data_IF_573000453020
#
_entry.id   IF_573000453020
#
_cell.length_a   1.000
_cell.length_b   1.000
_cell.length_c   1.000
_cell.angle_alpha   90.00
_cell.angle_beta   90.00
_cell.angle_gamma   90.00
#
_symmetry.space_group_name_H-M   'P 1'
#
loop_
_entity.id
_entity.type
_entity.pdbx_description
1 polymer ?
#
# COMPACT_ATOMS: atom_id res chain seq x y z
N UNK A 1 26.54 11.45 -6.47
CA UNK A 1 26.42 10.27 -6.14
C UNK A 1 27.77 10.01 -5.47
N UNK A 2 28.27 9.93 -4.66
CA UNK A 2 29.76 9.91 -3.69
C UNK A 2 29.91 8.74 -3.90
N UNK A 3 29.24 7.67 -3.43
CA UNK A 3 29.03 5.97 -3.13
C UNK A 3 27.96 5.30 -3.33
N UNK A 4 27.71 4.49 -4.33
CA UNK A 4 26.67 3.22 -4.11
C UNK A 4 27.10 2.43 -2.81
N UNK A 5 26.23 1.81 -2.14
CA UNK A 5 26.03 0.61 -1.28
C UNK A 5 25.17 -0.39 -1.79
N UNK A 6 24.73 -1.56 -1.69
CA UNK A 6 23.74 -2.45 -1.65
C UNK A 6 24.24 -3.79 -0.58
N UNK A 7 22.90 -4.35 -0.31
CA UNK A 7 22.97 -5.21 0.59
C UNK A 7 24.10 -5.94 0.84
N UNK A 8 24.73 -6.43 -0.41
CA UNK A 8 25.83 -7.66 -0.20
C UNK A 8 27.20 -6.80 0.32
N UNK A 9 27.02 -5.77 0.80
CA UNK A 9 28.10 -4.39 0.90
C UNK A 9 27.66 -4.73 2.67
N UNK A 10 26.14 -5.09 3.54
CA UNK A 10 26.43 -4.78 4.38
C UNK A 10 26.38 -6.64 5.34
N UNK A 11 27.41 -6.27 6.39
CA UNK A 11 26.77 -7.84 7.23
C UNK A 11 26.11 -8.26 7.62
N UNK A 12 25.01 -6.67 8.19
CA UNK A 12 24.09 -7.23 8.78
C UNK A 12 22.71 -6.17 7.98
N UNK A 13 21.30 -6.42 7.91
CA UNK A 13 21.10 -5.49 7.01
C UNK A 13 19.67 -6.39 7.58
N UNK A 14 18.67 -5.47 7.73
CA UNK A 14 17.38 -5.89 8.80
C UNK A 14 16.54 -4.61 8.49
N UNK A 15 15.17 -4.94 7.71
CA UNK A 15 14.24 -3.86 8.03
C UNK A 15 13.36 -4.02 9.43
N UNK A 16 12.94 -3.09 9.34
CA UNK A 16 11.91 -2.95 10.95
C UNK A 16 10.86 -2.24 9.94
N UNK A 17 9.67 -2.18 10.25
CA UNK A 17 8.22 -1.29 9.87
C UNK A 17 7.44 -1.27 11.09
N UNK A 18 7.48 0.39 11.85
CA UNK A 18 6.66 0.36 12.74
C UNK A 18 4.92 0.51 12.22
N UNK A 19 4.91 0.29 11.12
CA UNK A 19 3.87 0.91 10.47
C UNK A 19 3.28 0.20 8.88
N UNK A 20 2.24 -0.62 8.88
CA UNK A 20 2.83 -1.55 7.65
C UNK A 20 1.20 -2.31 7.29
N UNK A 21 0.83 -2.85 6.50
CA UNK A 21 -0.42 -3.50 5.83
C UNK A 21 -1.88 -2.80 7.08
N UNK A 22 -2.12 -1.94 6.77
CA UNK A 22 -3.20 -1.00 6.85
C UNK A 22 -4.88 -1.49 6.58
N UNK A 23 -5.41 -1.66 7.42
CA UNK A 23 -6.70 -1.91 7.13
C UNK A 23 -6.96 -1.24 6.54
N UNK A 24 -7.69 -0.87 4.70
CA UNK A 24 -7.79 0.38 3.94
C UNK A 24 -7.91 1.37 4.54
N UNK A 25 -7.02 2.21 4.07
CA UNK A 25 -6.88 3.43 4.52
C UNK A 25 -7.77 4.91 4.20
N UNK A 26 -7.51 6.17 3.33
CA UNK A 26 -8.85 6.72 3.16
C UNK A 26 -8.17 7.30 1.48
N UNK A 27 -9.07 8.15 1.13
CA UNK A 27 -9.17 8.72 -0.01
C UNK A 27 -8.93 10.34 0.17
N UNK A 28 -7.76 11.14 -0.65
CA UNK A 28 -7.96 12.48 -0.57
C UNK A 28 -8.42 13.64 -1.43
N UNK A 29 -8.95 14.33 -1.34
CA UNK A 29 -9.62 15.73 -2.04
C UNK A 29 -9.21 16.95 -1.92
N UNK A 30 -9.15 17.91 -2.38
CA UNK A 30 -8.98 19.19 -2.43
C UNK A 30 -10.06 20.07 -2.36
N UNK A 31 -11.22 20.46 -1.76
CA UNK A 31 -12.40 21.53 -1.88
C UNK A 31 -12.51 22.46 -2.28
N UNK A 32 -11.04 23.03 -1.64
CA UNK A 32 -10.61 24.61 -1.91
C UNK A 32 -10.22 25.34 -3.24
N UNK A 33 -9.99 26.23 -3.88
CA UNK A 33 -9.07 26.50 -4.87
C UNK A 33 -7.85 26.49 -4.39
N UNK A 34 -7.37 26.34 -5.78
CA UNK A 34 -5.58 26.53 -5.88
C UNK A 34 -5.18 24.36 -5.62
N UNK A 35 -3.77 24.72 -4.90
CA UNK A 35 -2.84 23.71 -5.23
C UNK A 35 -2.51 22.90 -3.91
N UNK A 36 -2.54 21.93 -2.99
CA UNK A 36 -1.97 21.94 -1.76
C UNK A 36 -0.98 20.45 -2.31
N UNK A 37 0.70 21.13 -1.42
CA UNK A 37 1.81 19.87 -1.44
C UNK A 37 1.28 19.35 -0.11
N UNK A 38 1.42 17.91 -0.11
CA UNK A 38 1.14 16.37 0.76
C UNK A 38 1.88 15.52 0.46
N UNK A 39 1.85 14.53 1.20
CA UNK A 39 2.50 13.11 1.04
C UNK A 39 1.06 12.07 0.27
N UNK A 40 0.01 12.71 0.12
CA UNK A 40 -1.02 12.39 -0.97
C UNK A 40 -1.03 13.00 -2.33
N UNK A 41 0.39 13.36 -2.64
CA UNK A 41 0.12 13.54 -4.17
C UNK A 41 1.93 13.81 -4.83
N UNK A 42 1.89 13.68 -5.52
CA UNK A 42 3.29 13.88 -6.29
C UNK A 42 3.90 15.68 -6.62
N UNK A 43 2.68 16.24 -7.18
CA UNK A 43 3.28 17.76 -7.40
C UNK A 43 2.39 18.30 -7.09
N UNK A 44 1.33 17.94 -6.37
CA UNK A 44 0.15 18.46 -4.96
C UNK A 44 -0.90 18.65 -5.53
N UNK A 45 -1.94 18.59 -4.90
CA UNK A 45 -3.24 18.28 -5.27
C UNK A 45 -4.35 19.39 -5.30
N UNK A 46 -4.87 19.55 -6.58
CA UNK A 46 -5.71 20.52 -7.18
C UNK A 46 -6.50 20.19 -6.77
N UNK A 47 -7.62 21.90 -6.50
CA UNK A 47 -8.84 21.64 -6.29
C UNK A 47 -9.11 22.89 -7.02
N UNK A 48 -11.07 22.99 -7.13
CA UNK A 48 -11.42 22.35 -5.94
C UNK A 48 -12.24 20.64 -6.88
N UNK A 49 -11.89 19.71 -5.90
CA UNK A 49 -12.61 18.36 -6.31
C UNK A 49 -12.67 17.87 -7.73
N UNK A 50 -10.80 18.44 -8.17
CA UNK A 50 -10.44 18.07 -9.76
C UNK A 50 -9.46 17.11 -9.91
N UNK A 51 -9.16 16.23 -8.13
CA UNK A 51 -8.70 15.19 -8.86
C UNK A 51 -8.74 14.31 -7.40
N UNK A 52 -8.58 12.60 -7.01
CA UNK A 52 -8.59 12.51 -5.92
C UNK A 52 -7.11 11.49 -5.75
N UNK A 53 -6.65 11.46 -4.52
CA UNK A 53 -5.86 10.39 -4.74
C UNK A 53 -5.78 9.17 -3.50
N UNK A 54 -6.03 7.99 -3.61
CA UNK A 54 -6.84 6.75 -2.88
C UNK A 54 -5.16 6.38 -2.37
N UNK A 55 -5.51 5.44 -1.33
CA UNK A 55 -4.48 4.78 -0.89
C UNK A 55 -5.25 3.42 0.32
N UNK A 56 -4.64 2.54 -0.78
CA UNK A 56 -5.23 0.84 -0.27
C UNK A 56 -5.36 0.39 -1.47
N UNK A 57 -4.78 -1.40 -1.02
CA UNK A 57 -5.32 -2.61 -1.86
C UNK A 57 -6.54 -3.03 -2.08
N UNK A 58 -7.67 -2.90 -1.45
CA UNK A 58 -9.26 -2.96 -1.66
C UNK A 58 -9.14 -4.78 -0.86
N UNK A 59 -10.03 -5.44 -1.71
CA UNK A 59 -10.14 -6.90 -1.43
C UNK A 59 -9.23 -7.89 -0.98
N UNK A 60 -7.72 -7.13 -1.50
CA UNK A 60 -6.77 -8.14 -0.88
C UNK A 60 -5.67 -7.64 -0.12
N UNK A 61 -6.56 -6.84 0.65
CA UNK A 61 -5.77 -6.09 2.27
C UNK A 61 -5.84 -7.26 3.38
N UNK A 62 -4.87 -7.96 3.55
CA UNK A 62 -4.78 -9.01 4.80
C UNK A 62 -5.51 -8.44 6.07
N UNK A 63 -5.46 -7.19 6.24
CA UNK A 63 -6.46 -7.07 7.30
C UNK A 63 -7.79 -6.75 6.79
N UNK A 64 -8.37 -6.42 5.89
CA UNK A 64 -9.93 -6.87 5.59
C UNK A 64 -10.32 -8.41 5.32
N UNK A 65 -9.22 -9.48 5.19
CA UNK A 65 -9.30 -10.63 5.44
C UNK A 65 -9.36 -11.57 6.87
N UNK A 66 -8.57 -10.76 7.71
CA UNK A 66 -8.61 -11.31 8.68
C UNK A 66 -8.78 -9.96 9.92
N UNK A 67 -10.25 -8.76 9.63
CA UNK A 67 -10.65 -7.90 10.07
C UNK A 67 -10.75 -8.20 11.74
N UNK A 68 -10.90 -8.99 12.29
CA UNK A 68 -10.81 -9.41 13.62
C UNK A 68 -9.78 -10.04 14.29
N UNK A 69 -8.40 -10.07 13.16
CA UNK A 69 -7.54 -10.32 13.94
C UNK A 69 -7.09 -11.73 14.68
N UNK A 70 -7.90 -12.71 14.34
CA UNK A 70 -7.97 -14.47 14.78
C UNK A 70 -7.01 -14.97 14.26
N UNK A 71 -6.13 -14.68 13.00
CA UNK A 71 -5.12 -15.51 12.82
C UNK A 71 -3.81 -14.67 12.42
N UNK A 72 -4.06 -13.47 12.45
CA UNK A 72 -2.79 -12.46 12.12
C UNK A 72 -2.63 -12.42 13.97
N UNK A 73 -1.04 -12.43 14.39
CA UNK A 73 -0.81 -11.67 15.84
C UNK A 73 0.83 -11.50 15.63
N UNK A 74 1.35 -11.20 16.89
CA UNK A 74 2.56 -11.16 17.16
C UNK A 74 3.14 -12.89 16.57
N UNK A 75 4.30 -12.39 16.06
CA UNK A 75 4.70 -13.92 15.64
C UNK A 75 4.23 -14.73 14.40
N UNK A 76 2.87 -14.27 14.29
CA UNK A 76 2.81 -14.51 12.42
C UNK A 76 3.91 -14.67 11.56
N UNK A 77 4.42 -15.43 10.85
CA UNK A 77 5.11 -15.38 9.74
C UNK A 77 4.52 -14.90 8.41
N UNK A 78 5.20 -14.20 7.60
CA UNK A 78 4.55 -12.81 6.53
C UNK A 78 5.35 -13.64 5.75
N UNK A 79 5.03 -12.61 4.63
CA UNK A 79 6.32 -12.49 3.21
C UNK A 79 6.08 -11.03 3.58
N UNK A 80 7.81 -9.61 3.64
CA UNK A 80 7.82 -8.60 3.06
C UNK A 80 8.64 -8.46 2.53
N UNK A 81 8.55 -7.56 1.38
CA UNK A 81 9.11 -6.93 0.40
C UNK A 81 9.35 -8.94 -0.55
N UNK A 82 9.22 -9.53 -0.02
CA UNK A 82 9.64 -10.99 -0.62
C UNK A 82 10.46 -11.60 0.04
N UNK A 83 10.58 -11.35 0.69
CA UNK A 83 11.74 -12.28 2.05
C UNK A 83 11.12 -12.38 3.46
N UNK A 84 10.87 -13.93 3.71
CA UNK A 84 10.54 -14.37 5.34
C UNK A 84 10.43 -13.45 6.12
N UNK A 85 9.42 -12.64 7.15
CA UNK A 85 9.66 -12.42 7.84
C UNK A 85 8.38 -12.26 8.94
N UNK A 86 8.32 -11.78 9.56
CA UNK A 86 7.50 -11.50 11.38
C UNK A 86 7.02 -10.36 11.52
N UNK A 87 5.47 -10.50 12.13
CA UNK A 87 4.74 -9.43 12.76
C UNK A 87 5.48 -9.12 14.35
N UNK A 88 5.82 -8.10 14.09
CA UNK A 88 6.37 -8.07 15.91
C UNK A 88 5.33 -7.00 16.57
N UNK A 89 4.50 -6.57 16.58
CA UNK A 89 3.21 -6.37 17.51
C UNK A 89 2.37 -5.08 16.50
N UNK A 90 1.73 -4.63 17.05
CA UNK A 90 0.38 -3.54 16.43
C UNK A 90 1.62 -2.38 15.72
N UNK A 91 1.33 -1.88 14.59
CA UNK A 91 2.47 -0.59 14.30
C UNK A 91 1.77 0.87 14.88
N UNK A 92 2.00 1.31 14.68
CA UNK A 92 1.96 3.02 15.34
C UNK A 92 0.41 3.42 14.61
N UNK A 93 -0.02 4.22 15.33
CA UNK A 93 -1.29 4.76 15.77
C UNK A 93 -2.08 3.46 15.28
N UNK A 94 -2.29 2.36 15.19
CA UNK A 94 -3.25 1.05 15.09
C UNK A 94 -4.21 1.78 16.39
N UNK A 95 -5.47 1.14 15.72
CA UNK A 95 -6.89 1.13 16.43
C UNK A 95 -7.78 -0.25 16.10
N UNK A 96 -9.06 -0.58 16.87
CA UNK A 96 -9.73 -1.55 16.67
C UNK A 96 -10.48 -1.51 15.24
N UNK A 97 -10.80 -0.21 14.88
CA UNK A 97 -11.57 -0.22 13.80
C UNK A 97 -10.29 0.12 12.18
N UNK A 98 -9.21 0.53 12.90
CA UNK A 98 -8.49 0.75 11.91
C UNK A 98 -6.23 0.40 12.13
N UNK A 99 -6.52 -1.04 11.97
CA UNK A 99 -5.41 -1.80 12.65
C UNK A 99 -4.49 -1.95 11.70
N UNK A 100 -2.84 -2.17 12.39
CA UNK A 100 -2.43 -1.85 11.36
C UNK A 100 -0.81 -2.89 12.03
N UNK A 101 -0.10 -3.48 11.21
CA UNK A 101 1.02 -4.21 11.48
C UNK A 101 2.64 -3.68 11.91
N UNK A 102 3.34 -3.80 12.52
CA UNK A 102 4.25 -3.61 13.33
C UNK A 102 5.53 -4.77 12.60
N UNK A 103 6.48 -5.12 11.30
CA UNK A 103 7.03 -5.95 10.93
C UNK A 103 8.82 -6.12 11.02
N UNK A 104 9.26 -7.27 10.61
CA UNK A 104 10.71 -7.72 10.46
C UNK A 104 10.97 -8.43 9.39
N UNK A 105 12.17 -8.13 8.42
CA UNK A 105 12.26 -9.49 7.68
C UNK A 105 14.14 -9.08 7.30
N UNK A 106 14.85 -10.01 7.06
CA UNK A 106 15.97 -9.94 6.91
C UNK A 106 16.04 -8.95 4.93
N UNK A 107 16.94 -7.99 4.74
CA UNK A 107 16.87 -7.64 3.59
C UNK A 107 17.73 -8.21 2.81
N UNK A 108 18.69 -8.92 3.01
CA UNK A 108 19.04 -10.03 2.08
C UNK A 108 18.08 -11.02 1.43
N UNK A 109 16.92 -11.45 1.60
CA UNK A 109 16.41 -11.96 1.43
C UNK A 109 15.46 -11.58 0.70
N UNK A 110 15.13 -9.82 0.50
CA UNK A 110 14.25 -9.39 -0.10
C UNK A 110 14.29 -8.87 -1.59
N UNK A 111 13.59 -9.13 -2.42
CA UNK A 111 13.74 -9.02 -3.71
C UNK A 111 13.16 -6.79 -3.68
N UNK A 112 13.88 -6.55 -5.18
CA UNK A 112 13.60 -4.99 -5.04
C UNK A 112 12.63 -4.62 -5.80
N UNK A 113 11.57 -5.73 -6.36
CA UNK A 113 10.60 -5.60 -7.21
C UNK A 113 9.30 -5.42 -6.41
N UNK A 114 9.62 -5.11 -5.23
CA UNK A 114 8.29 -5.53 -4.12
C UNK A 114 8.50 -4.17 -3.12
N UNK A 115 9.73 -3.70 -3.15
CA UNK A 115 10.48 -1.92 -2.67
C UNK A 115 10.76 -1.05 -3.07
N UNK A 116 10.75 0.02 -2.16
CA UNK A 116 11.49 1.28 -3.20
C UNK A 116 11.39 2.48 -2.52
N UNK A 117 11.80 4.11 -3.01
CA UNK A 117 11.08 4.93 -2.58
C UNK A 117 9.82 5.65 -3.65
N UNK A 118 9.38 6.54 -3.03
CA UNK A 118 7.98 7.09 -3.70
C UNK A 118 8.04 8.71 -3.41
N UNK A 119 8.50 9.34 -4.29
CA UNK A 119 8.36 11.08 -4.23
C UNK A 119 7.17 11.72 -4.13
N UNK A 120 6.79 11.92 -2.73
CA UNK A 120 5.69 12.96 -2.86
C UNK A 120 6.15 14.24 -3.11
N UNK A 121 4.99 15.34 -2.94
CA UNK A 121 5.26 16.37 -3.36
C UNK A 121 6.22 17.83 -2.00
N UNK A 122 5.86 16.78 -1.18
CA UNK A 122 6.23 16.68 0.71
C UNK A 122 7.74 15.99 0.84
N UNK A 123 7.56 15.00 0.39
CA UNK A 123 8.57 14.11 1.59
C UNK A 123 8.41 12.91 0.17
N UNK A 124 10.11 12.33 0.53
CA UNK A 124 9.72 10.90 0.01
C UNK A 124 9.20 9.52 1.35
N UNK A 125 8.51 8.50 0.58
CA UNK A 125 8.41 7.59 1.09
C UNK A 125 8.35 6.55 0.68
N UNK A 126 8.93 5.26 2.03
CA UNK A 126 8.82 3.56 1.48
C UNK A 126 7.82 2.92 1.46
N UNK A 127 8.06 2.40 -0.34
CA UNK A 127 7.01 1.10 -0.50
C UNK A 127 7.93 -0.32 0.21
N UNK A 128 6.69 -0.54 0.96
CA UNK A 128 6.64 -1.68 1.13
C UNK A 128 5.51 -2.77 1.12
N UNK A 129 5.78 -3.41 0.28
CA UNK A 129 4.62 -4.91 0.10
C UNK A 129 4.76 -6.15 1.44
N UNK A 130 3.56 -6.12 1.44
CA UNK A 130 3.59 -7.31 3.22
C UNK A 130 2.13 -8.30 2.59
N UNK A 131 2.78 -9.51 2.16
CA UNK A 131 1.33 -10.86 1.94
C UNK A 131 2.04 -11.35 3.03
N UNK A 132 0.59 -11.72 3.79
CA UNK A 132 0.02 -12.41 5.21
C UNK A 132 -0.99 -13.44 4.67
N UNK A 133 -0.52 -14.89 4.77
CA UNK A 133 -1.17 -16.27 4.90
C UNK A 133 -2.22 -15.76 6.12
N UNK A 134 -3.90 -16.08 5.54
CA UNK A 134 -4.70 -16.27 6.38
C UNK A 134 -5.48 -17.57 6.26
N UNK A 135 -4.72 -18.42 7.20
CA UNK A 135 -5.53 -20.11 7.65
C UNK A 135 -6.65 -20.10 7.50
N UNK A 136 -7.75 -20.74 7.29
CA UNK A 136 -9.48 -21.02 6.97
C UNK A 136 -9.30 -22.00 8.55
N UNK A 137 -9.60 -21.22 9.45
CA UNK A 137 -9.30 -22.02 10.79
C UNK A 137 -10.95 -21.90 11.10
N UNK A 138 -12.04 -21.36 10.96
CA UNK A 138 -13.15 -21.22 11.07
C UNK A 138 -14.05 -20.74 10.08
N UNK A 139 -15.28 -20.99 9.99
CA UNK A 139 -16.00 -20.65 9.01
C UNK A 139 -16.22 -19.05 9.48
N UNK A 140 -16.30 -18.21 10.49
CA UNK A 140 -16.05 -16.77 10.33
C UNK A 140 -14.77 -16.21 9.29
N UNK A 141 -13.68 -16.81 9.80
CA UNK A 141 -12.55 -16.46 9.28
C UNK A 141 -12.80 -16.64 7.00
N UNK A 142 -13.34 -17.77 6.67
CA UNK A 142 -13.68 -18.24 5.64
C UNK A 142 -14.77 -17.12 5.22
N UNK A 143 -15.93 -16.83 5.58
CA UNK A 143 -16.34 -15.84 5.33
C UNK A 143 -16.18 -14.09 5.24
N UNK A 144 -14.91 -13.88 6.24
CA UNK A 144 -14.47 -12.81 5.66
C UNK A 144 -13.46 -12.58 4.53
N UNK A 145 -13.06 -13.95 4.20
CA UNK A 145 -12.07 -14.39 2.79
C UNK A 145 -12.96 -14.10 1.55
N UNK A 146 -14.43 -13.93 2.19
CA UNK A 146 -15.03 -13.51 0.61
C UNK A 146 -15.39 -11.72 0.20
N UNK A 147 -14.92 -10.98 0.91
CA UNK A 147 -15.31 -9.98 0.94
C UNK A 147 -14.66 -9.28 -0.54
N UNK A 148 -15.66 -8.36 -1.33
CA UNK A 148 -15.08 -7.92 -2.35
C UNK A 148 -14.83 -6.32 -2.32
N UNK A 149 -14.50 -6.06 -3.36
CA UNK A 149 -13.88 -4.58 -3.25
C UNK A 149 -15.12 -3.48 -3.61
N UNK A 150 -16.25 -3.95 -3.70
CA UNK A 150 -17.64 -3.33 -3.37
C UNK A 150 -18.26 -3.17 -2.04
N UNK A 151 -17.51 -3.98 -1.19
CA UNK A 151 -17.80 -4.24 0.30
C UNK A 151 -17.14 -3.13 0.91
N UNK A 152 -15.68 -2.99 0.96
CA UNK A 152 -14.50 -2.15 0.93
C UNK A 152 -14.63 -0.67 0.75
N UNK A 153 -15.54 -0.25 2.20
CA UNK A 153 -15.61 1.14 2.47
C UNK A 153 -14.20 1.79 2.08
N UNK A 154 -14.03 3.17 1.19
CA UNK A 154 -13.43 4.15 0.93
C UNK A 154 -14.28 5.63 1.64
N UNK A 155 -13.29 5.62 3.09
CA UNK A 155 -13.53 7.23 3.31
C UNK A 155 -13.30 8.20 1.93
N UNK A 156 -13.55 9.55 2.05
CA UNK A 156 -13.08 10.78 1.55
C UNK A 156 -12.94 11.64 2.12
N UNK A 157 -11.80 11.83 2.35
CA UNK A 157 -11.36 13.27 3.25
C UNK A 157 -10.98 14.42 2.47
N UNK A 158 -11.21 15.58 3.37
CA UNK A 158 -10.46 16.75 2.73
C UNK A 158 -9.08 16.67 3.11
N UNK A 159 -8.11 17.36 2.15
CA UNK A 159 -6.44 17.01 2.42
C UNK A 159 -6.05 17.84 3.52
N UNK A 160 -6.94 18.68 3.94
CA UNK A 160 -6.34 19.90 5.14
C UNK A 160 -6.60 19.15 6.09
N UNK A 161 -7.76 18.84 7.11
CA UNK A 161 -7.98 18.70 8.36
C UNK A 161 -8.15 17.00 7.68
N UNK A 162 -8.46 16.11 7.18
CA UNK A 162 -8.21 14.52 7.05
C UNK A 162 -9.23 13.85 7.61
N UNK A 163 -10.12 14.65 7.76
CA UNK A 163 -11.94 14.71 8.41
C UNK A 163 -12.64 13.98 6.89
N UNK A 164 -12.97 12.52 7.31
CA UNK A 164 -13.84 12.03 6.11
C UNK A 164 -15.11 12.47 6.34
N UNK A 165 -15.35 12.81 4.60
CA UNK A 165 -17.39 13.69 4.78
C UNK A 165 -17.90 12.98 3.83
N UNK A 166 -17.44 12.10 3.12
CA UNK A 166 -18.10 11.62 2.24
C UNK A 166 -17.64 10.19 1.87
N UNK A 167 -18.43 8.68 1.90
CA UNK A 167 -17.92 7.58 1.61
C UNK A 167 -17.92 7.02 0.28
N UNK A 168 -17.75 6.05 -0.44
CA UNK A 168 -17.26 5.25 -1.72
C UNK A 168 -17.06 4.31 -1.38
N UNK A 169 -16.38 3.45 -1.83
CA UNK A 169 -16.08 1.77 -1.97
C UNK A 169 -14.49 1.67 -2.92
N UNK A 170 -13.90 0.36 -2.99
CA UNK A 170 -12.50 0.09 -3.25
C UNK A 170 -13.55 -0.15 -4.84
N UNK A 171 -14.20 -0.26 -5.17
CA UNK A 171 -14.76 -1.31 -6.72
C UNK A 171 -14.62 0.13 -7.61
N UNK A 172 -14.60 1.57 -7.02
CA UNK A 172 -13.89 2.58 -7.78
C UNK A 172 -12.91 2.87 -8.35
N UNK A 173 -11.78 2.14 -7.75
CA UNK A 173 -10.47 2.29 -7.36
C UNK A 173 -9.89 0.96 -8.22
N UNK A 174 -10.47 -0.04 -8.13
CA UNK A 174 -9.85 -1.42 -8.89
C UNK A 174 -10.96 -2.32 -9.18
N UNK A 175 -12.34 -2.15 -9.20
CA UNK A 175 -13.02 -3.33 -10.76
C UNK A 175 -12.77 -2.52 -11.93
N UNK A 176 -12.97 -3.10 -12.98
CA UNK A 176 -13.07 -2.46 -14.04
C UNK A 176 -12.16 -1.12 -14.60
N UNK A 177 -11.20 -1.59 -13.62
CA UNK A 177 -9.63 -0.37 -13.95
C UNK A 177 -8.73 -1.08 -14.39
N UNK A 178 -7.61 -0.08 -14.68
CA UNK A 178 -6.57 -1.15 -15.44
C UNK A 178 -5.61 -1.12 -14.24
N UNK A 179 -4.98 -2.27 -13.83
CA UNK A 179 -3.97 -2.35 -12.92
C UNK A 179 -2.55 -1.92 -13.41
N UNK A 180 -2.13 -1.78 -13.98
CA UNK A 180 -0.95 -1.45 -14.85
C UNK A 180 -0.67 -0.33 -16.04
N UNK A 181 0.15 0.55 -15.79
CA UNK A 181 0.38 1.54 -16.92
C UNK A 181 1.44 0.98 -17.94
N UNK A 182 0.77 1.99 -18.97
CA UNK A 182 1.11 1.41 -20.23
C UNK A 182 1.46 2.45 -20.90
N UNK A 183 2.90 2.59 -21.20
CA UNK A 183 3.70 3.76 -22.07
C UNK A 183 3.57 3.25 -23.98
N UNK A 184 3.22 4.13 -24.77
CA UNK A 184 3.47 4.29 -26.26
C UNK A 184 4.17 5.18 -26.44
N UNK A 185 5.60 4.68 -26.97
CA UNK A 185 6.39 5.06 -27.38
C UNK A 185 6.14 6.06 -28.46
N UNK A 186 5.09 5.64 -29.37
CA UNK A 186 5.08 6.40 -30.70
C UNK A 186 4.31 8.20 -30.51
N UNK A 187 3.67 7.90 -29.55
CA UNK A 187 3.33 9.12 -28.89
C UNK A 187 3.92 9.81 -27.92
N UNK A 188 5.61 9.36 -27.48
CA UNK A 188 6.16 10.49 -26.83
C UNK A 188 6.82 11.46 -27.75
N UNK A 189 6.42 12.60 -27.47
CA UNK A 189 7.17 13.52 -28.21
C UNK A 189 8.31 14.04 -28.19
N UNK A 190 9.53 13.55 -26.82
CA UNK A 190 10.50 13.86 -26.32
C UNK A 190 10.26 15.24 -25.99
N UNK A 191 9.12 15.74 -25.58
CA UNK A 191 9.36 17.54 -24.84
C UNK A 191 10.51 17.62 -24.27
N UNK A 192 10.79 19.00 -24.68
CA UNK A 192 12.14 20.10 -23.97
C UNK A 192 11.79 19.97 -22.52
N UNK A 193 10.57 19.71 -22.36
CA UNK A 193 10.47 20.40 -20.20
C UNK A 193 9.34 18.74 -20.45
N UNK A 194 9.85 17.41 -19.38
CA UNK A 194 8.58 17.00 -19.67
C UNK A 194 8.34 16.20 -18.09
N UNK A 195 6.89 16.91 -17.85
CA UNK A 195 6.69 16.68 -16.18
C UNK A 195 6.41 15.53 -15.42
N UNK A 196 6.45 13.95 -16.76
CA UNK A 196 6.17 12.94 -16.44
C UNK A 196 7.69 12.33 -15.72
N UNK A 197 8.63 13.06 -16.53
CA UNK A 197 10.63 12.94 -16.21
C UNK A 197 10.93 13.50 -14.84
N UNK A 198 10.13 14.99 -14.37
CA UNK A 198 10.06 15.42 -13.20
C UNK A 198 9.61 14.88 -11.70
N UNK A 199 8.46 14.56 -12.37
CA UNK A 199 7.09 13.83 -11.42
C UNK A 199 6.90 12.31 -10.82
N UNK A 200 7.86 11.88 -11.79
CA UNK A 200 7.74 10.29 -11.40
C UNK A 200 8.06 10.08 -10.35
N UNK A 201 7.33 9.39 -9.21
CA UNK A 201 7.26 9.30 -7.72
C UNK A 201 8.34 8.28 -7.59
N UNK A 202 8.86 7.37 -8.70
CA UNK A 202 10.12 6.19 -8.38
C UNK A 202 10.98 6.28 -9.25
N UNK A 203 10.88 7.40 -9.96
CA UNK A 203 11.62 7.92 -11.25
C UNK A 203 12.05 6.44 -12.25
N UNK A 204 10.47 5.60 -12.77
CA UNK A 204 10.61 4.81 -13.69
C UNK A 204 10.38 5.49 -15.04
N UNK A 205 10.19 6.42 -15.05
CA UNK A 205 10.35 7.03 -16.87
C UNK A 205 11.58 8.18 -16.71
N UNK A 206 12.39 7.96 -17.52
CA UNK A 206 13.33 9.16 -18.15
C UNK A 206 13.28 9.67 -19.79
N UNK A 207 13.97 10.76 -20.03
CA UNK A 207 13.79 10.92 -21.69
C UNK A 207 14.71 9.61 -22.17
N UNK A 208 15.85 9.76 -21.68
CA UNK A 208 16.99 9.42 -21.61
C UNK A 208 16.90 7.66 -21.92
N UNK A 209 16.14 7.19 -20.97
CA UNK A 209 16.20 5.97 -20.86
C UNK A 209 14.99 4.95 -21.26
N UNK A 210 13.74 5.69 -21.20
CA UNK A 210 12.05 5.07 -21.40
C UNK A 210 11.75 4.53 -20.15
N UNK A 211 10.95 3.71 -20.48
CA UNK A 211 10.05 3.55 -19.53
C UNK A 211 10.58 2.34 -18.65
N UNK A 212 10.89 2.01 -17.36
CA UNK A 212 11.12 0.86 -16.48
C UNK A 212 9.84 0.13 -15.95
N UNK A 213 9.64 -0.67 -16.08
CA UNK A 213 8.71 -1.52 -15.68
C UNK A 213 8.50 -2.54 -14.76
N UNK A 214 9.49 -2.63 -14.31
CA UNK A 214 9.92 -2.70 -12.66
C UNK A 214 9.98 -2.27 -11.76
N UNK A 215 10.65 -0.99 -11.87
CA UNK A 215 10.16 0.46 -11.05
C UNK A 215 8.97 1.06 -11.39
N UNK A 216 8.22 1.10 -12.03
CA UNK A 216 6.51 1.42 -11.88
C UNK A 216 6.06 1.43 -10.77
N UNK A 217 5.59 1.98 -9.94
CA UNK A 217 4.56 2.05 -8.87
C UNK A 217 2.87 1.58 -9.61
N UNK A 218 2.64 1.71 -10.80
CA UNK A 218 1.32 1.76 -11.23
C UNK A 218 1.00 2.92 -10.67
N UNK A 219 1.29 3.89 -10.17
CA UNK A 219 0.52 4.83 -9.34
C UNK A 219 -0.80 5.79 -10.49
N UNK A 220 -0.47 5.92 -11.71
CA UNK A 220 -0.84 6.72 -13.04
C UNK A 220 -0.92 8.21 -12.45
N UNK A 221 0.37 8.47 -11.85
CA UNK A 221 0.49 10.02 -11.97
C UNK A 221 1.28 10.41 -13.20
N UNK A 222 1.81 9.69 -14.06
CA UNK A 222 2.33 9.82 -15.76
C UNK A 222 0.70 10.19 -16.45
N UNK A 223 -0.23 9.29 -16.57
CA UNK A 223 -1.58 9.42 -17.29
C UNK A 223 -1.76 10.76 -17.17
N UNK A 224 -1.92 11.56 -16.25
CA UNK A 224 -2.13 12.81 -15.70
C UNK A 224 -0.95 13.83 -16.51
N UNK A 225 -0.11 13.95 -16.32
CA UNK A 225 1.39 14.25 -16.59
C UNK A 225 1.70 14.65 -17.76
N UNK A 226 1.30 13.77 -18.70
CA UNK A 226 1.59 13.33 -19.96
C UNK A 226 0.68 14.42 -20.91
N UNK A 227 0.64 15.48 -21.32
CA UNK A 227 -0.09 16.16 -22.21
C UNK A 227 -0.46 15.42 -23.42
N UNK A 228 0.56 14.65 -24.43
CA UNK A 228 0.51 13.84 -25.59
C UNK A 228 0.08 12.24 -25.17
N UNK A 229 -0.57 12.21 -23.94
CA UNK A 229 -1.26 10.74 -23.78
C UNK A 229 -0.11 9.67 -24.67
N UNK A 230 1.20 9.70 -24.01
CA UNK A 230 1.97 8.64 -23.91
C UNK A 230 2.07 7.78 -23.38
N UNK A 231 1.15 8.14 -21.61
CA UNK A 231 0.76 7.03 -20.80
C UNK A 231 -0.43 6.64 -20.57
N UNK A 232 -0.93 5.51 -20.82
CA UNK A 232 -2.66 5.31 -20.39
C UNK A 232 -2.84 3.93 -19.10
N UNK A 233 -3.71 4.47 -18.96
CA UNK A 233 -4.68 3.48 -17.82
C UNK A 233 -5.73 4.32 -17.13
N UNK A 234 -6.56 3.41 -16.85
CA UNK A 234 -8.35 3.57 -16.33
C UNK A 234 -7.98 3.80 -14.96
N UNK A 235 -7.73 4.78 -14.33
CA UNK A 235 -7.19 4.81 -12.89
C UNK A 235 -8.90 4.27 -11.74
N UNK A 236 -9.59 5.24 -12.86
CA UNK A 236 -11.21 5.36 -11.75
C UNK A 236 -11.66 6.37 -11.84
N UNK A 237 -12.85 6.59 -11.11
CA UNK A 237 -13.40 7.83 -10.53
C UNK A 237 -14.51 7.96 -9.77
N UNK A 238 -14.35 8.41 -8.84
CA UNK A 238 -15.26 8.38 -7.87
C UNK A 238 -16.08 10.23 -8.04
N UNK A 239 -17.42 9.12 -7.35
CA UNK A 239 -18.63 10.51 -7.25
C UNK A 239 -18.44 11.16 -6.11
N UNK A 240 -18.39 12.62 -6.11
CA UNK A 240 -18.42 13.36 -4.66
C UNK A 240 -19.37 14.04 -4.62
N UNK A 241 -20.63 14.01 -3.79
CA UNK A 241 -21.73 15.13 -4.59
C UNK A 241 -22.41 14.65 -5.89
N UNK A 242 -22.26 15.79 -6.41
CA UNK A 242 -22.38 15.82 -7.89
C UNK A 242 -21.45 16.17 -8.66
N UNK A 243 -20.28 15.47 -8.12
CA UNK A 243 -19.18 15.91 -9.07
C UNK A 243 -18.42 14.55 -9.08
N UNK A 244 -18.22 14.39 -10.52
CA UNK A 244 -16.86 13.08 -11.02
C UNK A 244 -15.63 13.42 -11.02
N UNK A 245 -14.94 13.08 -10.14
CA UNK A 245 -13.43 12.91 -10.04
C UNK A 245 -12.75 12.38 -10.24
N UNK A 246 -12.12 12.64 -10.77
CA UNK A 246 -10.66 11.48 -11.43
C UNK A 246 -9.96 10.80 -10.46
N UNK A 247 -9.76 9.60 -10.35
CA UNK A 247 -8.49 9.05 -9.28
C UNK A 247 -6.95 9.28 -10.50
N UNK A 248 -6.07 10.38 -10.05
CA UNK A 248 -5.06 10.63 -10.33
C UNK A 248 -3.69 10.54 -9.60
N UNK A 249 -4.10 9.48 -8.79
CA UNK A 249 -2.81 9.04 -7.69
C UNK A 249 -3.31 7.92 -6.82
N UNK A 250 -3.08 6.65 -7.15
CA UNK A 250 -3.03 5.36 -6.77
C UNK A 250 -1.78 5.15 -6.00
N UNK A 251 -1.87 5.28 -4.41
CA UNK A 251 -0.52 5.09 -3.70
C UNK A 251 -0.53 3.45 -2.91
N UNK A 252 -1.01 2.67 -3.60
CA UNK A 252 -0.44 1.26 -4.03
C UNK A 252 -1.04 0.58 -5.21
N UNK A 253 -0.43 -0.55 -5.47
CA UNK A 253 0.14 -1.42 -6.92
C UNK A 253 -0.31 -2.66 -6.29
N UNK A 254 -1.67 -2.81 -6.70
CA UNK A 254 -2.52 -3.93 -6.83
C UNK A 254 -1.89 -5.28 -7.90
N UNK A 255 -1.37 -4.75 -8.93
CA UNK A 255 -0.75 -5.80 -9.71
C UNK A 255 0.61 -6.09 -9.19
N UNK A 256 1.77 -5.17 -7.97
CA UNK A 256 2.69 -6.25 -7.69
C UNK A 256 2.23 -7.06 -6.13
N UNK A 257 0.94 -5.97 -5.33
CA UNK A 257 0.46 -6.90 -4.53
C UNK A 257 -0.25 -8.23 -4.64
N UNK A 258 -0.47 -8.35 -5.93
CA UNK A 258 -1.27 -9.97 -6.19
C UNK A 258 0.10 -11.01 -6.53
N UNK A 259 1.19 -10.35 -7.46
CA UNK A 259 2.46 -11.11 -7.56
C UNK A 259 3.10 -11.27 -6.08
N UNK A 260 3.20 -10.83 -5.45
CA UNK A 260 3.51 -10.77 -3.98
C UNK A 260 2.90 -12.43 -3.31
N UNK A 261 1.03 -11.88 -3.45
CA UNK A 261 0.18 -12.94 -2.95
C UNK A 261 0.56 -14.08 -3.97
N UNK A 262 0.88 -14.06 -4.70
CA UNK A 262 1.16 -15.33 -5.65
C UNK A 262 2.30 -16.22 -5.40
N UNK A 263 3.34 -15.27 -5.10
CA UNK A 263 4.60 -15.67 -4.79
C UNK A 263 4.49 -16.49 -3.52
N UNK A 264 4.03 -16.09 -2.40
CA UNK A 264 3.89 -16.45 -1.21
C UNK A 264 2.85 -17.63 -1.20
N UNK A 265 1.80 -18.16 -1.89
CA UNK A 265 0.75 -19.03 -1.95
C UNK A 265 1.72 -20.05 -2.59
N UNK A 266 2.65 -20.10 -4.02
CA UNK A 266 3.75 -21.16 -4.38
C UNK A 266 4.62 -21.42 -3.10
N UNK A 267 5.42 -20.85 -2.56
CA UNK A 267 5.88 -20.90 -1.31
C UNK A 267 5.34 -21.71 -0.64
N UNK A 268 3.75 -21.54 -0.21
CA UNK A 268 3.05 -22.23 0.76
C UNK A 268 2.89 -23.74 0.89
N UNK A 269 2.39 -23.61 -1.34
CA UNK A 269 2.15 -25.06 -1.86
C UNK A 269 3.22 -26.04 -1.98
N UNK A 270 4.37 -25.51 -2.20
CA UNK A 270 5.56 -26.20 -2.23
C UNK A 270 6.40 -26.30 -0.81
N UNK A 271 6.09 -26.43 0.20
CA UNK A 271 6.45 -26.29 1.64
C UNK A 271 7.50 -25.59 1.67
N UNK A 272 8.21 -24.80 1.21
CA UNK A 272 8.99 -23.77 1.70
C UNK A 272 8.49 -22.55 2.69
N UNK A 273 7.18 -22.32 2.68
CA UNK A 273 7.04 -21.37 3.61
C UNK A 273 5.91 -22.24 4.65
N UNK A 274 6.07 -22.08 5.94
CA UNK A 274 5.04 -23.05 6.70
C UNK A 274 4.57 -22.06 7.44
N UNK A 275 3.38 -21.96 7.51
CA UNK A 275 2.40 -21.86 8.65
C UNK A 275 2.94 -21.52 10.08
N UNK A 276 2.48 -20.50 10.91
CA UNK A 276 2.98 -20.51 12.13
C UNK A 276 1.74 -19.90 13.29
N UNK A 277 1.10 -20.28 13.87
CA UNK A 277 0.45 -19.81 14.86
C UNK A 277 1.11 -18.64 15.64
N UNK A 278 0.02 -17.55 15.57
CA UNK A 278 0.53 -16.43 16.26
C UNK A 278 0.41 -16.95 18.12
N UNK A 279 2.30 -16.21 18.56
CA UNK A 279 2.86 -16.61 20.12
C UNK A 279 1.86 -15.57 20.65
N UNK A 280 1.20 -14.81 20.79
CA UNK A 280 0.44 -13.79 20.90
C UNK A 280 -0.26 -13.02 19.98
N UNK A 281 -1.90 -12.41 20.56
CA UNK A 281 -2.73 -11.59 20.01
C UNK A 281 -2.26 -10.41 19.76
N UNK A 282 -2.48 -9.68 18.59
CA UNK A 282 -2.62 -8.21 19.02
C UNK A 282 -4.16 -7.78 19.76
N UNK A 283 -3.57 -6.74 19.93
CA UNK A 283 -5.05 -6.04 20.98
C UNK A 283 -6.18 -5.84 20.55
N UNK A 284 -7.10 -6.76 20.93
CA UNK A 284 -8.55 -6.42 20.45
C UNK A 284 -9.02 -5.57 21.79
N UNK A 285 -10.26 -4.43 21.31
CA UNK A 285 -10.43 -3.61 21.62
C UNK A 285 -11.48 -3.73 23.01
N UNK A 286 -11.84 -4.94 23.92
CA UNK A 286 -12.58 -5.20 24.41
C UNK A 286 -11.85 -6.10 25.49
N UNK A 287 -10.52 -6.31 25.31
CA UNK A 287 -9.25 -7.72 26.59
C UNK A 287 -8.60 -6.70 27.12
N UNK A 288 -8.81 -5.81 27.22
CA UNK A 288 -8.00 -4.49 28.43
C UNK A 288 -8.57 -5.02 29.93
N UNK A 289 -9.90 -5.71 30.23
CA UNK A 289 -10.06 -5.31 31.43
C UNK A 289 -9.77 -7.34 32.04
N UNK A 290 -9.06 -7.68 31.15
CA UNK A 290 -9.05 -9.49 31.87
C UNK A 290 -7.51 -10.01 31.70
N UNK A 291 -6.13 -9.07 31.33
CA UNK A 291 -4.85 -9.91 31.58
C UNK A 291 -4.60 -9.07 33.12
N UNK A 292 -4.78 -10.08 34.15
CA UNK A 292 -4.52 -10.32 35.42
C UNK A 292 -3.04 -9.97 35.31
N UNK A 293 -2.65 -8.96 36.10
CA UNK A 293 -0.77 -9.17 36.21
C UNK A 293 -0.29 -10.28 37.05
N UNK A 294 0.44 -11.12 36.11
CA UNK A 294 0.98 -12.16 36.51
C UNK A 294 2.36 -11.04 36.86
N UNK A 295 2.58 -10.98 38.20
CA UNK A 295 3.61 -9.78 38.71
C UNK A 295 4.85 -11.13 38.74
N UNK A 296 5.65 -10.89 37.57
CA UNK A 296 6.91 -11.09 37.32
C UNK A 296 8.08 -11.27 38.11
N UNK A 297 7.81 -10.70 39.67
CA UNK A 297 8.73 -10.21 40.80
C UNK A 297 8.59 -10.94 41.55
N UNK A 298 8.98 -12.57 41.69
CA UNK A 298 9.54 -13.54 42.62
C UNK A 298 10.63 -14.41 41.67
N UNK A 299 11.94 -14.60 41.87
CA UNK A 299 13.15 -15.20 41.37
C UNK A 299 14.07 -14.70 40.58
N UNK A 300 15.05 -13.63 40.12
CA UNK A 300 16.03 -14.06 41.17
C UNK A 300 16.83 -12.60 41.00
#
# INVERSE_FOLDING_TARGET
IERKISKDDLQFARMITTRSAFKNYMAFVNPEEGEVGSIFSVSGLKGPYKEISVTGSGEINPLENDPLLKTIGIGTRIMVNGATGYVIGEGTRSSEEKPNLSVTADMHEMDAEFMGGFITSKSPECITSIAVPVPVISEEVFSNLKIMDEEVKLPIADIHDRIPFVESNYAAVWQNTDLEIHFDTRKCVQCDLCDVEKYCPTNAFSRSKGFDEHRCFNCGACVHLCTEGAFRGNLGRIKIHDKDVPITLRQSNRSKANELAKKLKNQIIEKEFLLTEPVDYLRRGNEVKKREKINLRKSV
#
